data_IF_131486216756
#
_entry.id   IF_131486216756
#
_cell.length_a   1.000
_cell.length_b   1.000
_cell.length_c   1.000
_cell.angle_alpha   90.00
_cell.angle_beta   90.00
_cell.angle_gamma   90.00
#
_symmetry.space_group_name_H-M   'P 1'
#
loop_
_entity.id
_entity.type
_entity.pdbx_description
1 polymer ?
#
# COMPACT_ATOMS: atom_id res chain seq x y z
N UNK A 1 -8.68 0.09 -4.08
CA UNK A 1 -6.55 -0.20 -2.80
C UNK A 1 -5.69 0.64 -3.01
N UNK A 2 -5.35 1.14 -2.17
CA UNK A 2 -4.07 2.12 -2.09
C UNK A 2 -2.69 1.42 -1.65
N UNK A 3 -1.84 1.89 -2.46
CA UNK A 3 -0.45 1.48 -2.53
C UNK A 3 0.71 2.80 -2.34
N UNK A 4 1.18 2.65 -1.12
CA UNK A 4 2.08 3.35 -0.64
C UNK A 4 3.77 2.77 -1.15
N UNK A 5 4.58 3.72 -1.39
CA UNK A 5 6.11 3.04 -1.22
C UNK A 5 6.82 3.60 0.07
N UNK A 6 7.18 2.68 0.78
CA UNK A 6 8.26 3.30 2.17
C UNK A 6 9.57 2.71 1.75
N UNK A 7 10.08 3.52 1.37
CA UNK A 7 11.92 3.27 1.27
C UNK A 7 12.61 2.66 2.46
N UNK A 8 12.17 3.80 3.53
CA UNK A 8 12.71 3.16 4.94
C UNK A 8 12.46 1.60 5.57
N UNK A 9 11.42 0.73 5.26
CA UNK A 9 11.31 -0.12 5.07
C UNK A 9 12.30 -1.52 5.08
N UNK A 10 13.32 -1.36 6.06
CA UNK A 10 14.46 -2.48 6.00
C UNK A 10 13.99 -3.92 6.61
N UNK A 11 13.23 -3.75 7.38
CA UNK A 11 13.16 -5.37 8.11
C UNK A 11 11.90 -5.49 8.65
N UNK A 12 11.70 -6.48 8.56
CA UNK A 12 9.64 -7.16 9.05
C UNK A 12 9.47 -6.77 10.30
N UNK A 13 10.78 -5.77 11.26
CA UNK A 13 9.99 -5.29 12.43
C UNK A 13 9.57 -3.86 12.12
N UNK A 14 9.83 -3.14 11.01
CA UNK A 14 9.49 -1.89 10.14
C UNK A 14 8.20 -2.08 9.50
N UNK A 15 8.09 -3.30 8.82
CA UNK A 15 6.59 -4.13 8.64
C UNK A 15 5.58 -4.00 9.35
N UNK A 16 5.95 -4.51 10.43
CA UNK A 16 5.09 -5.07 11.75
C UNK A 16 4.44 -3.34 12.47
N UNK A 17 5.43 -2.60 12.37
CA UNK A 17 4.64 -1.42 12.92
C UNK A 17 4.18 -0.39 11.89
N UNK A 18 4.32 -0.31 10.71
CA UNK A 18 3.62 0.45 9.86
C UNK A 18 2.12 -0.64 9.97
N UNK A 19 1.92 -1.74 9.47
CA UNK A 19 0.92 -2.65 9.80
C UNK A 19 -0.01 -1.96 11.21
N UNK A 20 0.42 -2.10 12.43
CA UNK A 20 0.03 -1.60 13.88
C UNK A 20 -0.25 -0.25 13.60
N UNK A 21 0.08 0.44 13.06
CA UNK A 21 -0.31 2.13 12.95
C UNK A 21 -1.48 2.25 11.49
N UNK A 22 -1.12 1.02 10.94
CA UNK A 22 -2.40 1.27 9.73
C UNK A 22 -3.71 0.42 10.32
N UNK A 23 -3.74 -0.51 11.35
CA UNK A 23 -4.57 -1.35 11.98
C UNK A 23 -5.38 -0.18 12.84
N UNK A 24 -4.30 0.92 14.03
CA UNK A 24 -4.57 1.56 14.75
C UNK A 24 -5.71 2.81 14.25
N UNK A 25 -5.35 3.28 13.42
CA UNK A 25 -6.62 4.29 12.31
C UNK A 25 -7.30 3.26 11.56
N UNK A 26 -7.14 2.13 11.35
CA UNK A 26 -8.65 1.54 10.76
C UNK A 26 -8.21 0.09 10.80
N UNK A 27 -8.98 -0.32 11.97
CA UNK A 27 -9.11 -1.60 12.51
C UNK A 27 -9.80 -2.63 11.75
N UNK A 28 -10.31 -2.10 10.48
CA UNK A 28 -11.13 -3.27 9.40
C UNK A 28 -9.72 -3.24 8.65
N UNK A 29 -8.76 -2.13 8.29
CA UNK A 29 -8.18 -1.61 6.92
C UNK A 29 -7.15 -3.67 6.83
N UNK A 30 -7.36 -4.15 5.36
CA UNK A 30 -6.07 -5.10 5.30
C UNK A 30 -5.30 -4.51 4.97
N UNK A 31 -3.81 -4.53 5.19
CA UNK A 31 -2.21 -4.27 5.01
C UNK A 31 -1.33 -5.61 4.68
N UNK A 32 -0.82 -5.20 3.07
CA UNK A 32 -0.34 -6.35 2.75
C UNK A 32 0.85 -5.75 2.08
N UNK A 33 2.11 -5.97 2.76
CA UNK A 33 3.37 -5.74 3.04
C UNK A 33 4.53 -6.26 1.47
N UNK A 34 4.86 -5.47 0.83
CA UNK A 34 6.26 -6.14 -0.31
C UNK A 34 7.23 -5.71 0.03
N UNK A 35 8.17 -6.64 0.73
CA UNK A 35 9.51 -6.00 1.07
C UNK A 35 10.43 -6.17 -0.28
N UNK A 36 9.90 -6.30 -1.30
CA UNK A 36 10.57 -6.84 -2.53
C UNK A 36 10.73 -5.47 -3.59
N UNK A 37 9.64 -4.67 -3.31
CA UNK A 37 9.25 -3.41 -4.25
C UNK A 37 9.00 -2.06 -2.75
N UNK A 38 9.42 -2.47 -1.29
CA UNK A 38 8.97 -1.89 -0.79
C UNK A 38 7.63 -0.68 -0.46
N UNK A 39 7.10 -1.44 -0.59
CA UNK A 39 5.53 -1.44 -0.97
C UNK A 39 4.28 -2.04 -0.37
N UNK A 40 3.36 -0.95 0.41
CA UNK A 40 2.54 -1.32 1.16
C UNK A 40 1.01 -1.01 0.39
N UNK A 41 0.51 -2.11 0.41
CA UNK A 41 -0.85 -2.07 0.06
C UNK A 41 -1.91 -2.55 1.27
N UNK A 42 -3.11 -0.98 0.98
CA UNK A 42 -3.93 -0.97 1.87
C UNK A 42 -4.85 -1.21 1.68
N UNK A 43 -5.79 -1.98 2.09
CA UNK A 43 -7.16 -1.78 1.43
C UNK A 43 -8.14 -1.41 2.75
N UNK A 44 -8.43 0.07 2.69
CA UNK A 44 -9.19 0.77 4.00
C UNK A 44 -10.39 0.03 3.85
N UNK A 45 -10.97 -0.01 5.06
CA UNK A 45 -12.62 -0.35 5.16
C UNK A 45 -12.94 1.00 5.67
N UNK A 46 -12.65 1.84 5.98
CA UNK A 46 -13.26 3.67 5.92
C UNK A 46 -12.25 4.74 5.78
N UNK A 47 -11.06 4.64 6.20
CA UNK A 47 -10.27 5.60 6.64
C UNK A 47 -9.96 6.07 4.93
N UNK A 48 -9.33 7.33 4.57
CA UNK A 48 -8.97 7.57 3.63
C UNK A 48 -7.28 7.59 3.12
N UNK A 49 -6.92 7.66 2.07
CA UNK A 49 -5.21 7.56 1.30
C UNK A 49 -4.30 8.58 2.13
N UNK A 50 -4.84 9.77 2.85
CA UNK A 50 -3.97 11.00 3.49
C UNK A 50 -3.88 10.41 4.99
N UNK A 51 -4.91 10.02 5.79
CA UNK A 51 -4.89 9.55 6.93
C UNK A 51 -3.79 8.41 7.24
N UNK A 52 -3.73 7.37 5.87
CA UNK A 52 -3.02 6.24 6.14
C UNK A 52 -1.63 6.89 6.03
N UNK A 53 -1.50 7.44 5.37
CA UNK A 53 -0.18 8.59 4.88
C UNK A 53 0.50 9.41 6.56
N UNK A 54 -0.63 9.46 7.28
CA UNK A 54 -0.12 10.62 8.18
C UNK A 54 0.10 9.61 9.52
N UNK A 55 -0.21 9.17 8.97
CA UNK A 55 -0.33 7.40 10.18
C UNK A 55 0.91 6.94 10.56
N UNK A 56 1.32 6.61 8.97
CA UNK A 56 2.68 6.23 8.73
C UNK A 56 3.95 7.06 9.03
N UNK A 57 3.83 8.22 8.94
CA UNK A 57 4.45 9.43 9.09
C UNK A 57 4.60 9.52 10.88
N UNK A 58 3.70 9.41 11.40
CA UNK A 58 3.66 9.60 12.83
C UNK A 58 4.62 8.36 13.57
N UNK A 59 4.53 7.08 12.53
CA UNK A 59 4.96 6.33 13.01
C UNK A 59 6.80 6.11 12.81
N UNK A 60 7.34 7.39 12.44
CA UNK A 60 8.16 7.68 11.84
C UNK A 60 8.85 7.01 10.10
N UNK A 61 8.05 6.80 9.38
CA UNK A 61 8.44 6.46 8.11
C UNK A 61 8.00 7.33 7.41
N UNK A 62 8.83 7.29 5.82
CA UNK A 62 8.45 8.32 4.65
C UNK A 62 7.58 7.46 3.61
N UNK A 63 6.40 7.47 3.88
CA UNK A 63 5.68 7.58 2.34
C UNK A 63 5.35 7.91 1.41
N UNK A 64 6.10 7.31 0.43
CA UNK A 64 5.85 8.29 -1.21
C UNK A 64 4.39 8.25 -1.34
N UNK A 65 3.61 8.83 -2.35
CA UNK A 65 2.58 9.25 -2.71
C UNK A 65 1.80 8.03 -3.09
N UNK A 66 0.46 7.67 -2.61
CA UNK A 66 -0.26 7.07 -2.51
C UNK A 66 -0.50 6.59 -4.25
N UNK A 67 -0.22 5.91 -4.69
CA UNK A 67 -0.78 5.19 -5.71
C UNK A 67 -2.39 4.66 -5.70
N UNK A 68 -3.55 5.40 -5.93
CA UNK A 68 -4.67 5.04 -6.20
C UNK A 68 -5.13 3.77 -6.72
N UNK A 69 -4.26 2.75 -7.28
CA UNK A 69 -4.71 2.26 -8.35
C UNK A 69 -6.53 1.36 -8.90
N UNK A 70 -6.43 1.78 -9.61
CA UNK A 70 -8.24 1.16 -10.24
C UNK A 70 -7.96 -0.41 -10.11
N UNK A 71 -8.93 -1.29 -9.32
CA UNK A 71 -8.77 -2.47 -9.03
C UNK A 71 -8.16 -3.08 -10.85
N UNK A 72 -7.01 -3.41 -10.46
CA UNK A 72 -6.10 -4.18 -11.68
C UNK A 72 -7.61 -5.37 -12.10
N UNK A 73 -8.12 -5.05 -13.69
CA UNK A 73 -8.69 -5.83 -14.44
C UNK A 73 -8.77 -7.29 -14.21
N UNK A 74 -9.27 -8.38 -13.86
CA UNK A 74 -9.14 -9.77 -13.80
C UNK A 74 -8.50 -10.17 -15.27
N UNK A 75 -8.91 -9.44 -16.46
CA UNK A 75 -7.98 -9.94 -17.79
C UNK A 75 -7.70 -8.29 -18.84
N UNK A 76 -6.33 -8.42 -18.48
CA UNK A 76 -5.43 -7.94 -19.08
C UNK A 76 -4.57 -9.08 -19.68
N UNK A 77 -5.41 -9.83 -20.06
CA UNK A 77 -4.52 -11.17 -21.63
C UNK A 77 -4.35 -10.28 -22.03
N UNK A 78 -2.67 -10.53 -22.69
CA UNK A 78 -2.03 -10.04 -24.07
C UNK A 78 -3.00 -10.58 -24.98
N UNK A 79 -3.52 -9.76 -25.78
CA UNK A 79 -3.87 -9.69 -26.79
C UNK A 79 -2.64 -8.90 -27.61
N UNK A 80 -2.12 -10.14 -28.21
CA UNK A 80 -0.73 -10.37 -28.89
C UNK A 80 -2.14 -10.14 -30.65
N UNK A 81 -1.69 -8.37 -31.13
CA UNK A 81 -2.38 -8.47 -32.32
C UNK A 81 -1.44 -7.88 -33.13
N UNK A 82 -1.09 -9.03 -34.29
CA UNK A 82 -0.09 -8.76 -35.45
C UNK A 82 -1.01 -7.44 -36.11
N UNK A 83 0.26 -6.23 -36.03
CA UNK A 83 -0.28 -4.86 -37.14
C UNK A 83 -0.12 -5.22 -38.20
N UNK A 84 -0.76 -4.91 -38.97
CA UNK A 84 -0.88 -5.06 -40.78
C UNK A 84 0.49 -5.50 -41.88
#
# INVERSE_FOLDING_TARGET
MITFKVKDMFSSRSAGTIVKSVKALDTGARVRVNMETYSVEIEPSWARPDAFREAIGKAGFTPEAAKVAPPKPPFAGDVDLPLP
#
